data_IF_193426514782
#
_entry.id   IF_193426514782
#
_cell.length_a   1.000
_cell.length_b   1.000
_cell.length_c   1.000
_cell.angle_alpha   90.00
_cell.angle_beta   90.00
_cell.angle_gamma   90.00
#
_symmetry.space_group_name_H-M   'P 1'
#
loop_
_entity.id
_entity.type
_entity.pdbx_description
1 polymer ?
#
# COMPACT_ATOMS: atom_id res chain seq x y z
N UNK A 1 9.78 2.64 16.83
CA UNK A 1 10.08 1.58 15.84
C UNK A 1 9.38 1.74 14.76
N UNK A 2 10.14 1.98 13.46
CA UNK A 2 9.32 2.48 11.74
C UNK A 2 9.51 0.88 11.26
N UNK A 3 8.06 0.87 11.23
CA UNK A 3 7.95 -0.56 10.80
C UNK A 3 6.82 0.06 9.34
N UNK A 4 6.70 -0.33 8.89
CA UNK A 4 5.69 -0.51 7.25
C UNK A 4 4.82 -1.63 6.82
N UNK A 5 3.21 -1.23 6.58
CA UNK A 5 2.43 -2.16 6.66
C UNK A 5 2.82 -3.23 5.22
N UNK A 6 2.50 -4.67 5.75
CA UNK A 6 2.74 -5.78 4.87
C UNK A 6 1.83 -5.67 3.63
N UNK A 7 0.50 -4.79 3.96
CA UNK A 7 -0.45 -5.18 2.75
C UNK A 7 -0.63 -3.52 1.94
N UNK A 8 -0.09 -2.24 2.04
CA UNK A 8 0.04 -1.68 1.96
C UNK A 8 1.55 -0.26 1.63
N UNK A 9 2.32 -0.70 2.28
CA UNK A 9 3.72 0.01 2.62
C UNK A 9 3.79 0.90 3.46
N UNK A 10 2.33 1.91 3.87
CA UNK A 10 2.54 2.94 4.09
C UNK A 10 3.36 2.79 6.37
N UNK A 11 4.28 4.18 6.07
CA UNK A 11 4.76 4.01 7.01
C UNK A 11 3.71 4.10 8.41
N UNK A 12 4.65 3.06 9.48
CA UNK A 12 3.88 3.00 10.82
C UNK A 12 4.77 3.52 12.81
N UNK A 13 4.64 4.54 12.84
CA UNK A 13 5.42 5.11 13.52
C UNK A 13 4.86 5.27 15.26
N UNK A 14 3.69 5.72 15.11
CA UNK A 14 2.88 5.69 16.28
C UNK A 14 1.66 4.85 16.36
N UNK A 15 1.16 4.61 17.98
CA UNK A 15 0.32 3.03 18.24
C UNK A 15 -0.60 3.14 17.46
N UNK A 16 -1.79 4.77 17.01
CA UNK A 16 -2.50 4.65 16.45
C UNK A 16 -2.16 4.76 14.79
N UNK A 17 -1.36 4.35 14.41
CA UNK A 17 -1.20 3.88 12.97
C UNK A 17 -1.58 2.43 12.56
N UNK A 18 -0.92 1.80 13.50
CA UNK A 18 -1.11 0.03 13.72
C UNK A 18 -2.48 -0.52 13.81
N UNK A 19 -2.93 -1.67 13.62
CA UNK A 19 -3.95 -2.42 13.28
C UNK A 19 -4.15 -2.63 15.14
N UNK A 20 -5.54 -2.42 15.42
CA UNK A 20 -6.19 -2.21 16.63
C UNK A 20 -5.04 -1.29 17.82
N UNK A 21 -4.19 -0.32 17.41
CA UNK A 21 -2.93 0.09 18.70
C UNK A 21 -2.49 -1.16 19.02
N UNK A 22 -2.21 -2.22 17.97
CA UNK A 22 -1.10 -3.43 18.38
C UNK A 22 0.14 -2.67 17.85
N UNK A 23 1.72 -2.13 18.13
CA UNK A 23 2.42 -2.04 17.97
C UNK A 23 3.29 -3.59 17.30
N UNK A 24 2.95 -4.21 17.78
CA UNK A 24 3.20 -5.54 17.00
C UNK A 24 2.79 -5.87 15.97
N UNK A 25 1.77 -5.43 15.34
CA UNK A 25 0.77 -5.64 14.63
C UNK A 25 2.32 -5.51 12.84
N UNK A 26 1.88 -6.00 12.07
CA UNK A 26 2.74 -6.01 10.56
C UNK A 26 1.78 -4.82 9.82
N UNK A 27 0.44 -4.90 10.37
CA UNK A 27 -0.46 -4.06 9.05
C UNK A 27 -1.22 -2.53 10.09
N UNK A 28 -1.50 -1.79 9.26
CA UNK A 28 -2.00 -0.47 9.68
C UNK A 28 -3.13 -0.34 9.82
N UNK A 29 -4.13 0.86 11.02
CA UNK A 29 -5.28 0.76 11.06
C UNK A 29 -6.44 0.72 10.16
N UNK A 30 -5.67 1.00 8.28
CA UNK A 30 -6.72 1.07 7.74
C UNK A 30 -6.72 0.05 6.88
N UNK A 31 -5.43 -1.11 6.81
CA UNK A 31 -5.60 -2.35 5.94
C UNK A 31 -5.99 -3.31 6.87
N UNK A 32 -6.73 -3.08 8.18
CA UNK A 32 -7.50 -4.12 9.08
C UNK A 32 -8.89 -3.53 9.42
N UNK A 33 -9.74 -4.68 9.09
CA UNK A 33 -11.14 -4.73 9.62
C UNK A 33 -11.31 -4.48 11.24
N UNK A 34 -12.89 -4.27 11.81
CA UNK A 34 -13.12 -4.19 13.07
C UNK A 34 -12.67 -5.52 13.94
N UNK A 35 -13.10 -6.62 12.86
CA UNK A 35 -12.81 -7.91 13.53
C UNK A 35 -11.15 -8.25 13.24
N UNK A 36 -10.08 -8.04 12.82
CA UNK A 36 -8.73 -7.29 12.92
C UNK A 36 -8.42 -8.78 11.75
N UNK A 37 -9.19 -8.61 10.62
CA UNK A 37 -8.57 -9.17 8.81
C UNK A 37 -8.31 -8.36 8.42
N UNK A 38 -7.29 -8.74 7.49
CA UNK A 38 -7.04 -7.96 6.48
C UNK A 38 -8.26 -7.24 5.50
N UNK A 39 -8.47 -6.59 5.12
CA UNK A 39 -9.01 -6.07 3.83
C UNK A 39 -9.20 -6.39 2.66
N UNK A 40 -10.11 -6.56 1.24
CA UNK A 40 -10.29 -7.05 0.10
C UNK A 40 -9.12 -6.02 -0.52
N UNK A 41 -8.98 -6.73 -1.42
CA UNK A 41 -7.27 -6.01 -2.17
C UNK A 41 -7.93 -5.30 -3.05
N UNK A 42 -9.39 -5.36 -3.82
CA UNK A 42 -10.21 -3.96 -4.10
C UNK A 42 -9.62 -2.48 -3.21
N UNK A 43 -10.30 -2.62 -2.10
CA UNK A 43 -10.41 -1.71 -0.82
C UNK A 43 -8.62 -1.29 -0.65
N UNK A 44 -7.82 -2.01 -0.25
CA UNK A 44 -6.56 -1.67 -0.02
C UNK A 44 -5.77 -1.10 -1.53
N UNK A 45 -6.34 -1.74 -2.59
CA UNK A 45 -5.84 -1.14 -3.90
C UNK A 45 -6.11 0.13 -4.09
N UNK A 46 -7.58 0.29 -4.22
CA UNK A 46 -7.98 1.43 -4.28
C UNK A 46 -7.68 2.20 -3.15
N UNK A 47 -7.29 2.52 -2.09
CA UNK A 47 -6.77 3.06 -1.24
C UNK A 47 -5.18 3.75 -1.61
N UNK A 48 -4.44 2.18 -2.42
CA UNK A 48 -3.10 3.16 -2.72
C UNK A 48 -3.20 4.10 -3.91
N UNK A 49 -4.18 3.70 -4.62
CA UNK A 49 -4.37 4.13 -6.17
C UNK A 49 -4.80 5.99 -5.57
N UNK A 50 -5.62 6.17 -4.44
CA UNK A 50 -6.37 7.31 -3.89
C UNK A 50 -5.08 8.53 -3.34
N UNK A 51 -3.91 7.43 -2.66
CA UNK A 51 -2.60 8.11 -2.36
C UNK A 51 -1.84 8.62 -3.51
N UNK A 52 -1.43 7.72 -4.24
CA UNK A 52 -0.73 7.92 -5.56
C UNK A 52 -1.28 9.63 -6.34
N UNK A 53 -2.89 9.40 -6.32
CA UNK A 53 -3.27 10.29 -7.02
C UNK A 53 -3.64 11.37 -6.58
N UNK A 54 -3.34 11.87 -5.18
CA UNK A 54 -2.51 12.81 -4.29
C UNK A 54 -1.90 13.38 -4.55
N UNK A 55 -0.18 12.16 -4.81
CA UNK A 55 1.14 12.82 -5.14
C UNK A 55 1.49 12.88 -6.84
N UNK A 56 0.60 12.50 -6.97
CA UNK A 56 1.29 12.76 -8.68
C UNK A 56 0.04 13.42 -9.86
N UNK A 57 -0.32 14.75 -9.14
CA UNK A 57 -0.99 15.17 -9.60
C UNK A 57 -2.50 15.17 -10.39
N UNK A 58 -3.29 14.31 -9.58
CA UNK A 58 -4.52 13.59 -10.25
C UNK A 58 -4.13 12.74 -11.33
N UNK A 59 -3.30 12.15 -11.47
CA UNK A 59 -3.04 10.69 -12.92
C UNK A 59 -3.39 9.81 -12.29
N UNK A 60 -4.63 9.14 -12.30
CA UNK A 60 -5.10 7.83 -11.86
C UNK A 60 -4.45 6.17 -12.47
N UNK A 61 -4.11 6.67 -14.09
CA UNK A 61 -3.35 5.53 -14.83
C UNK A 61 -1.79 5.25 -14.26
N UNK A 62 -1.21 6.24 -13.69
CA UNK A 62 0.40 6.26 -13.53
C UNK A 62 -0.12 6.22 -11.80
N UNK A 63 -1.56 6.68 -11.13
CA UNK A 63 -1.60 5.81 -10.07
C UNK A 63 -1.77 4.53 -9.45
N UNK A 64 -2.48 4.16 -10.51
CA UNK A 64 -3.08 2.67 -10.80
C UNK A 64 -1.39 1.94 -10.68
N UNK A 65 -0.73 2.03 -11.70
CA UNK A 65 0.63 1.07 -11.96
C UNK A 65 1.74 1.38 -11.10
N UNK A 66 1.73 2.14 -10.30
CA UNK A 66 2.57 2.84 -9.22
C UNK A 66 1.97 1.81 -8.13
N UNK A 67 0.66 1.84 -7.68
CA UNK A 67 0.06 0.86 -6.85
C UNK A 67 0.18 -0.53 -7.00
N UNK A 68 0.39 -0.78 -8.43
CA UNK A 68 0.62 -2.37 -8.26
C UNK A 68 1.83 -2.72 -7.92
N UNK A 69 2.51 -1.82 -8.68
CA UNK A 69 4.03 -1.74 -8.35
C UNK A 69 4.69 -2.05 -6.66
N UNK A 70 3.76 -1.25 -6.16
CA UNK A 70 4.34 -1.33 -4.70
C UNK A 70 3.67 -2.43 -4.29
N UNK A 71 2.41 -2.36 -4.26
CA UNK A 71 2.01 -4.04 -3.53
C UNK A 71 2.68 -5.29 -3.91
N UNK A 72 2.78 -5.38 -5.30
CA UNK A 72 3.07 -6.61 -5.76
C UNK A 72 4.72 -6.86 -5.00
N UNK A 73 5.25 -5.66 -4.03
CA UNK A 73 6.80 -6.11 -3.35
C UNK A 73 6.66 -6.53 -2.29
N UNK A 74 5.43 -6.53 -1.90
CA UNK A 74 4.87 -6.33 -0.24
C UNK A 74 4.86 -7.52 0.58
N UNK A 75 5.23 -7.69 1.55
CA UNK A 75 5.26 -9.60 2.28
C UNK A 75 3.50 -10.14 2.25
N UNK A 76 2.46 -9.22 2.32
CA UNK A 76 1.15 -10.30 2.33
C UNK A 76 1.02 -10.19 1.41
N UNK A 77 1.38 -9.76 0.03
CA UNK A 77 0.75 -10.51 -1.69
C UNK A 77 1.90 -11.16 -1.95
N UNK A 78 2.85 -11.75 -1.85
CA UNK A 78 4.02 -12.81 -2.36
C UNK A 78 2.87 -14.15 -1.88
N UNK A 79 2.17 -14.30 -0.97
CA UNK A 79 0.93 -15.09 -0.40
C UNK A 79 -0.52 -15.14 -0.73
N UNK A 80 -0.84 -14.39 -1.08
CA UNK A 80 -2.18 -13.75 -1.12
C UNK A 80 -2.15 -13.42 -2.28
N UNK A 81 -3.48 -13.65 -3.68
CA UNK A 81 -3.77 -13.70 -4.46
C UNK A 81 -4.61 -12.46 -4.80
N UNK A 82 -4.34 -11.64 -5.76
CA UNK A 82 -4.87 -10.59 -5.94
C UNK A 82 -5.07 -9.96 -7.68
N UNK A 83 -6.40 -10.40 -7.92
CA UNK A 83 -6.05 -10.30 -9.21
C UNK A 83 -6.07 -8.52 -10.17
N UNK A 84 -6.41 -7.53 -9.39
CA UNK A 84 -6.09 -6.18 -9.86
C UNK A 84 -4.12 -5.73 -9.86
N UNK A 85 -3.37 -7.31 -9.40
CA UNK A 85 -1.82 -7.09 -8.92
C UNK A 85 -1.26 -7.62 -10.44
N UNK A 86 -2.14 -8.42 -11.33
CA UNK A 86 -1.29 -8.87 -12.52
C UNK A 86 -1.55 -7.72 -14.10
N UNK A 87 -1.64 -6.65 -13.42
CA UNK A 87 -1.92 -5.69 -14.74
C UNK A 87 -0.60 -4.92 -14.48
N UNK A 88 -0.57 -3.99 -15.46
CA UNK A 88 0.51 -2.96 -16.03
C UNK A 88 1.43 -2.08 -14.72
N UNK A 89 2.14 -2.34 -14.21
CA UNK A 89 3.33 -1.52 -13.70
C UNK A 89 4.09 -0.56 -14.40
N UNK A 90 4.72 0.63 -13.52
CA UNK A 90 5.92 1.28 -13.69
C UNK A 90 7.08 0.47 -13.92
N UNK A 91 8.34 0.81 -14.36
CA UNK A 91 9.34 0.87 -14.36
C UNK A 91 9.57 0.30 -12.93
N UNK A 92 11.17 -0.07 -12.29
CA UNK A 92 11.84 0.21 -11.48
C UNK A 92 12.27 1.24 -11.42
N UNK A 93 13.18 1.94 -12.68
CA UNK A 93 13.53 3.37 -12.51
C UNK A 93 12.07 4.47 -12.03
N UNK A 94 11.16 4.27 -12.73
CA UNK A 94 10.10 5.75 -12.67
C UNK A 94 9.23 5.01 -11.28
N UNK A 95 9.78 4.07 -10.46
CA UNK A 95 8.81 3.58 -9.37
C UNK A 95 9.85 4.69 -8.06
N UNK A 96 11.24 3.84 -8.75
CA UNK A 96 12.40 4.78 -7.90
C UNK A 96 11.90 6.46 -7.51
N UNK A 97 12.15 6.91 -8.57
CA UNK A 97 11.82 8.23 -9.03
C UNK A 97 10.12 8.94 -8.36
N UNK A 98 9.41 7.92 -8.37
CA UNK A 98 8.25 8.51 -7.57
C UNK A 98 8.26 8.75 -6.53
N UNK A 99 9.17 7.38 -5.83
CA UNK A 99 9.31 7.52 -4.19
C UNK A 99 9.68 8.59 -4.01
N UNK A 100 11.00 9.04 -4.46
CA UNK A 100 11.89 10.06 -4.33
C UNK A 100 11.38 11.38 -3.95
N UNK A 101 10.09 11.28 -4.63
CA UNK A 101 9.15 12.63 -4.58
C UNK A 101 7.95 12.69 -3.24
N UNK A 102 7.84 11.82 -2.72
CA UNK A 102 6.99 11.52 -1.38
C UNK A 102 8.16 12.57 -0.34
N UNK A 103 7.49 13.37 -0.25
CA UNK A 103 7.48 13.72 1.40
C UNK A 103 6.98 13.64 2.65
#
# INVERSE_FOLDING_TARGET
MHKYCFACGMPMSKREDFAQGDEHSNFCLHCVDEEGAVRACEEIFEGGVQFFMSELDGDRQLAEKTTRKNMRMLPYWQNHECGLLSGEVVSDEEFAEILKKLS
#
